data_IF_312247511273
#
_entry.id   IF_312247511273
#
_cell.length_a   1.000
_cell.length_b   1.000
_cell.length_c   1.000
_cell.angle_alpha   90.00
_cell.angle_beta   90.00
_cell.angle_gamma   90.00
#
_symmetry.space_group_name_H-M   'P 1'
#
loop_
_entity.id
_entity.type
_entity.pdbx_description
1 polymer ?
#
# COMPACT_ATOMS: atom_id res chain seq x y z
N UNK A 1 13.33 9.95 -6.26
CA UNK A 1 14.39 8.71 -6.55
C UNK A 1 15.47 9.63 -7.01
N UNK A 2 15.62 10.73 -7.13
CA UNK A 2 16.63 12.17 -7.54
C UNK A 2 17.78 11.67 -5.98
N UNK A 3 17.35 12.12 -4.71
CA UNK A 3 17.59 12.47 -3.62
C UNK A 3 18.52 11.76 -3.46
N UNK A 4 18.56 10.17 -4.02
CA UNK A 4 19.60 8.78 -4.08
C UNK A 4 20.51 9.43 -4.89
N UNK A 5 20.35 9.08 -6.29
CA UNK A 5 20.87 8.96 -7.18
C UNK A 5 21.83 10.38 -7.94
N UNK A 6 20.98 11.34 -7.07
CA UNK A 6 21.36 12.62 -7.77
C UNK A 6 21.01 12.78 -9.59
N UNK A 7 20.49 12.34 -10.04
CA UNK A 7 20.28 12.60 -11.71
C UNK A 7 19.39 13.11 -11.67
N UNK A 8 19.52 14.48 -12.70
CA UNK A 8 18.08 15.26 -13.62
C UNK A 8 17.10 14.65 -13.35
N UNK A 9 17.13 13.54 -14.39
CA UNK A 9 16.04 12.40 -14.73
C UNK A 9 15.22 12.02 -13.72
N UNK A 10 15.90 11.96 -12.65
CA UNK A 10 15.15 10.65 -11.83
C UNK A 10 14.21 11.62 -10.65
N UNK A 11 14.34 12.94 -11.01
CA UNK A 11 13.35 13.95 -10.15
C UNK A 11 11.80 13.48 -10.54
N UNK A 12 10.99 13.71 -9.50
CA UNK A 12 9.65 12.47 -9.58
C UNK A 12 8.96 11.86 -9.85
N UNK A 13 10.58 10.87 -9.81
CA UNK A 13 10.31 9.14 -9.60
C UNK A 13 10.29 8.77 -8.65
N UNK A 14 9.29 7.77 -8.38
CA UNK A 14 9.43 7.12 -6.90
C UNK A 14 9.09 5.70 -7.37
N UNK A 15 9.70 4.68 -6.75
CA UNK A 15 9.65 3.74 -6.65
C UNK A 15 7.97 3.16 -6.63
N UNK A 16 7.32 2.27 -7.25
CA UNK A 16 6.32 1.78 -7.24
C UNK A 16 5.76 0.64 -6.28
N UNK A 17 4.75 1.08 -5.28
CA UNK A 17 4.63 0.24 -4.37
C UNK A 17 4.24 -1.11 -4.63
N UNK A 18 4.18 -1.97 -3.26
CA UNK A 18 3.08 -3.03 -3.34
C UNK A 18 1.79 -2.27 -3.44
N UNK A 19 0.80 -3.42 -4.09
CA UNK A 19 -0.76 -3.02 -3.61
C UNK A 19 -1.83 -3.88 -3.06
N UNK A 20 -0.55 -5.13 -2.46
CA UNK A 20 -0.96 -5.88 -1.39
C UNK A 20 -1.46 -5.30 -0.01
N UNK A 21 -2.99 -5.16 0.42
CA UNK A 21 -3.51 -4.50 2.01
C UNK A 21 -3.56 -3.44 0.91
N UNK A 22 -3.72 -2.99 0.21
CA UNK A 22 -3.54 -1.35 -0.17
C UNK A 22 -5.18 -0.79 -0.17
N UNK A 23 -6.36 -1.95 0.48
CA UNK A 23 -7.75 -0.60 1.01
C UNK A 23 -7.10 -0.53 2.79
N UNK A 24 -6.06 -0.70 3.16
CA UNK A 24 -6.24 -0.70 4.37
C UNK A 24 -4.94 0.49 4.85
N UNK A 25 -4.20 1.07 3.63
CA UNK A 25 -2.86 1.77 3.90
C UNK A 25 -3.01 3.57 3.00
N UNK A 26 -4.75 3.77 3.76
CA UNK A 26 -4.70 5.13 3.25
C UNK A 26 -4.10 6.46 4.20
N UNK A 27 -3.32 6.96 4.49
CA UNK A 27 -3.62 8.22 2.81
C UNK A 27 -2.68 7.37 1.96
N UNK A 28 -2.84 8.11 0.43
CA UNK A 28 -2.07 7.40 -0.81
C UNK A 28 -1.44 8.18 -0.86
N UNK A 29 -0.44 7.58 -1.92
CA UNK A 29 0.76 8.33 -2.47
C UNK A 29 1.66 8.43 -2.00
N UNK A 30 3.31 9.11 -2.22
CA UNK A 30 4.28 9.13 -1.76
C UNK A 30 4.31 10.07 -0.50
N UNK A 31 3.06 11.09 -0.53
CA UNK A 31 2.61 12.06 0.23
C UNK A 31 1.51 12.14 1.18
N UNK A 32 0.93 11.55 0.83
CA UNK A 32 -0.19 10.78 1.43
C UNK A 32 -1.04 12.38 1.00
N UNK A 33 -1.28 12.94 -0.16
CA UNK A 33 -2.01 13.80 -1.01
C UNK A 33 -3.62 13.23 -1.10
N UNK A 34 -3.51 12.03 -1.51
CA UNK A 34 -5.25 11.44 -1.63
C UNK A 34 -5.78 10.40 -1.01
N UNK A 35 -6.80 11.00 -0.27
CA UNK A 35 -7.89 10.07 1.23
C UNK A 35 -8.29 8.82 0.68
N UNK A 36 -8.59 8.31 -0.98
CA UNK A 36 -9.12 7.29 -1.03
C UNK A 36 -8.66 6.34 -2.73
N UNK A 37 -8.72 5.60 -2.86
CA UNK A 37 -8.41 4.80 -3.45
C UNK A 37 -9.33 4.73 -4.92
N UNK A 38 -10.54 5.60 -4.71
CA UNK A 38 -11.08 6.16 -6.12
C UNK A 38 -10.62 7.56 -6.78
N UNK A 39 -9.89 8.29 -5.37
CA UNK A 39 -9.01 9.30 -5.72
C UNK A 39 -7.49 9.02 -6.55
N UNK A 40 -7.42 7.98 -6.11
CA UNK A 40 -6.02 7.45 -6.72
C UNK A 40 -6.20 6.88 -8.10
N UNK A 41 -7.02 6.15 -8.11
CA UNK A 41 -7.64 5.74 -9.79
C UNK A 41 -7.66 6.98 -10.99
N UNK A 42 -8.79 7.82 -10.50
CA UNK A 42 -9.08 8.87 -10.85
C UNK A 42 -7.71 9.66 -11.35
N UNK A 43 -7.15 10.08 -10.47
CA UNK A 43 -5.48 10.60 -10.64
C UNK A 43 -5.13 9.78 -12.01
N UNK A 44 -4.56 8.74 -12.38
CA UNK A 44 -4.54 8.16 -13.14
C UNK A 44 -4.86 7.90 -14.43
N UNK A 45 -6.48 7.83 -14.68
CA UNK A 45 -7.58 7.99 -15.64
C UNK A 45 -7.12 9.18 -16.15
N UNK A 46 -6.70 10.47 -15.26
CA UNK A 46 -6.47 12.26 -15.90
C UNK A 46 -5.15 11.88 -16.69
N UNK A 47 -4.30 11.38 -16.11
CA UNK A 47 -2.68 11.12 -17.00
C UNK A 47 -1.60 11.65 -15.81
N UNK A 48 -2.46 11.71 -14.72
CA UNK A 48 -1.27 12.06 -13.31
C UNK A 48 -1.13 14.06 -14.04
N UNK A 49 0.02 14.08 -12.85
CA UNK A 49 0.16 15.44 -12.99
C UNK A 49 1.39 16.03 -14.29
N UNK A 50 1.13 16.89 -15.18
CA UNK A 50 2.43 16.77 -16.42
C UNK A 50 3.48 17.52 -15.59
N UNK A 51 4.56 17.28 -16.30
CA UNK A 51 5.87 18.09 -15.72
C UNK A 51 6.52 17.16 -16.91
N UNK A 52 7.96 17.83 -16.97
CA UNK A 52 9.45 17.44 -17.75
C UNK A 52 10.01 16.32 -18.33
N UNK A 53 9.73 15.09 -16.97
CA UNK A 53 9.99 14.11 -17.39
C UNK A 53 8.75 12.99 -16.93
N UNK A 54 7.62 13.63 -16.97
CA UNK A 54 6.27 12.46 -17.03
C UNK A 54 6.90 11.44 -17.64
N UNK A 55 6.29 10.29 -17.36
CA UNK A 55 6.43 8.72 -18.64
C UNK A 55 5.39 9.01 -19.58
N UNK A 56 6.22 8.47 -20.87
CA UNK A 56 4.66 8.89 -21.84
C UNK A 56 4.00 7.54 -21.88
N UNK A 57 3.57 6.66 -20.44
CA UNK A 57 2.66 6.02 -20.56
C UNK A 57 1.66 6.55 -19.27
N UNK A 58 1.80 7.67 -19.13
CA UNK A 58 0.87 8.57 -18.31
C UNK A 58 0.01 9.29 -19.13
N UNK A 59 -0.68 8.79 -19.66
CA UNK A 59 -1.98 9.80 -20.29
C UNK A 59 -3.40 9.06 -20.34
N UNK A 60 -4.23 10.36 -20.84
CA UNK A 60 -5.70 9.55 -19.93
C UNK A 60 -6.34 8.50 -20.60
N UNK A 61 -6.83 7.76 -19.65
CA UNK A 61 -6.86 6.85 -20.15
C UNK A 61 -8.17 6.92 -20.42
N UNK A 62 -9.33 7.32 -20.14
CA UNK A 62 -10.97 7.47 -20.58
C UNK A 62 -11.57 6.97 -19.98
N UNK A 63 -11.61 5.84 -19.05
CA UNK A 63 -12.03 4.48 -17.99
C UNK A 63 -13.37 5.81 -17.91
N UNK A 64 -14.63 4.95 -17.93
CA UNK A 64 -15.68 4.97 -16.95
C UNK A 64 -15.94 5.46 -15.94
N UNK A 65 -16.96 5.69 -15.27
CA UNK A 65 -16.92 6.08 -13.94
C UNK A 65 -16.79 4.47 -13.25
N UNK A 66 -18.22 3.49 -14.49
CA UNK A 66 -18.30 2.15 -13.21
C UNK A 66 -17.11 1.55 -13.86
N UNK A 67 -15.98 2.03 -14.76
CA UNK A 67 -15.06 0.85 -14.48
C UNK A 67 -13.94 1.23 -13.72
N UNK A 68 -14.04 2.50 -13.39
CA UNK A 68 -13.07 3.28 -12.32
C UNK A 68 -13.60 2.56 -11.07
N UNK A 69 -14.69 2.02 -10.60
CA UNK A 69 -15.45 1.18 -9.45
C UNK A 69 -15.14 -0.22 -9.76
N UNK A 70 -15.04 -0.61 -10.49
CA UNK A 70 -14.58 -1.98 -10.85
C UNK A 70 -12.92 -2.08 -10.76
N UNK A 71 -12.47 -0.90 -10.89
CA UNK A 71 -11.07 -1.18 -10.70
C UNK A 71 -10.82 -0.83 -8.82
N UNK A 72 -11.62 -0.13 -8.12
CA UNK A 72 -11.17 -0.23 -7.04
C UNK A 72 -11.98 -1.51 -5.92
N UNK A 73 -13.01 -1.91 -6.59
CA UNK A 73 -13.53 -3.34 -6.31
C UNK A 73 -12.46 -4.02 -6.07
N UNK A 74 -11.63 -4.58 -7.22
CA UNK A 74 -10.43 -5.62 -7.74
C UNK A 74 -9.58 -5.13 -6.59
N UNK A 75 -8.61 -3.65 -6.52
CA UNK A 75 -7.86 -3.61 -5.61
C UNK A 75 -8.17 -3.78 -4.18
N UNK A 76 -9.37 -3.78 -4.04
CA UNK A 76 -9.89 -4.34 -2.63
C UNK A 76 -9.68 -5.79 -2.24
N UNK A 77 -9.81 -7.04 -3.54
CA UNK A 77 -9.47 -8.60 -3.39
C UNK A 77 -8.54 -8.60 -3.24
N UNK A 78 -7.29 -7.33 -3.06
CA UNK A 78 -5.69 -7.29 -2.52
C UNK A 78 -5.94 -7.73 -1.66
N UNK A 79 -6.60 -7.66 -0.34
CA UNK A 79 -6.50 -7.68 1.12
C UNK A 79 -6.61 -8.86 1.58
N UNK A 80 -5.77 -9.74 2.27
CA UNK A 80 -5.71 -10.62 2.76
C UNK A 80 -6.89 -10.84 3.67
N UNK A 81 -7.00 -12.44 3.91
CA UNK A 81 -8.59 -12.63 5.13
C UNK A 81 -7.76 -12.98 6.44
N UNK A 82 -6.29 -12.98 6.16
CA UNK A 82 -6.22 -13.21 7.90
C UNK A 82 -5.34 -11.87 8.45
N UNK A 83 -5.93 -10.51 8.03
CA UNK A 83 -5.64 -9.44 8.92
C UNK A 83 -5.88 -9.19 10.00
N UNK A 84 -7.12 -9.63 10.46
CA UNK A 84 -7.58 -9.80 12.08
C UNK A 84 -6.95 -11.20 12.53
N UNK A 85 -6.40 -11.84 12.66
CA UNK A 85 -5.28 -12.81 12.94
C UNK A 85 -4.06 -12.30 12.93
N UNK A 86 -3.51 -11.81 12.21
CA UNK A 86 -2.23 -11.18 12.66
C UNK A 86 -2.27 -9.48 13.21
N UNK A 87 -3.34 -9.23 13.35
CA UNK A 87 -3.38 -7.68 14.69
C UNK A 87 -3.56 -8.67 15.78
N UNK A 88 -4.92 -9.74 15.83
CA UNK A 88 -4.54 -10.53 17.16
C UNK A 88 -3.57 -10.63 17.78
N UNK A 89 -2.50 -11.23 16.91
CA UNK A 89 -1.34 -12.10 17.53
C UNK A 89 0.00 -10.87 17.58
N UNK A 90 -0.62 -9.91 16.83
CA UNK A 90 0.91 -8.97 17.09
C UNK A 90 0.38 -7.92 18.54
N UNK A 91 -0.87 -8.01 19.03
CA UNK A 91 -1.16 -7.56 20.54
C UNK A 91 -1.25 -8.77 21.42
N UNK A 92 -0.78 -9.68 21.16
CA UNK A 92 -0.93 -10.86 22.03
C UNK A 92 0.59 -11.00 22.55
N UNK A 93 1.60 -10.58 21.27
CA UNK A 93 3.03 -10.89 21.89
C UNK A 93 3.05 -9.45 22.94
N UNK A 94 3.84 -10.20 23.42
CA UNK A 94 4.74 -9.83 24.78
C UNK A 94 5.52 -8.64 24.71
N UNK A 95 5.43 -7.81 25.42
CA UNK A 95 6.34 -6.53 25.41
C UNK A 95 7.02 -6.43 26.16
N UNK A 96 8.55 -6.59 26.24
CA UNK A 96 9.73 -6.30 26.75
C UNK A 96 11.03 -7.81 26.47
N UNK A 97 12.43 -7.33 26.99
CA UNK A 97 13.38 -8.35 26.46
C UNK A 97 12.58 -10.02 26.82
N UNK A 98 12.73 -10.93 25.24
CA UNK A 98 12.25 -11.93 25.89
C UNK A 98 13.70 -12.77 26.17
N UNK A 99 13.68 -13.07 27.52
CA UNK A 99 14.43 -14.12 27.77
C UNK A 99 13.56 -15.73 27.91
N UNK A 100 14.74 -16.88 28.11
CA UNK A 100 14.40 -17.75 28.23
C UNK A 100 13.49 -18.10 29.76
N UNK A 101 13.45 -16.89 30.61
CA UNK A 101 12.70 -16.91 31.59
C UNK A 101 11.42 -16.11 32.20
N UNK A 102 10.99 -15.60 30.61
CA UNK A 102 9.68 -15.25 30.97
C UNK A 102 8.57 -16.39 30.60
N UNK A 103 7.87 -16.50 31.91
CA UNK A 103 7.01 -17.39 32.31
C UNK A 103 5.81 -17.52 31.21
N UNK A 104 5.67 -16.42 30.89
CA UNK A 104 4.46 -16.24 29.60
C UNK A 104 5.08 -16.67 28.32
N UNK A 105 6.01 -17.39 27.96
CA UNK A 105 6.91 -17.87 27.08
C UNK A 105 5.76 -19.40 26.60
N UNK A 106 5.23 -20.39 27.74
CA UNK A 106 4.94 -21.51 27.40
C UNK A 106 3.09 -21.41 27.18
N UNK A 107 2.70 -20.68 26.95
CA UNK A 107 0.98 -20.53 26.04
C UNK A 107 0.90 -21.10 25.11
N UNK A 108 1.00 -22.46 24.97
CA UNK A 108 0.59 -23.22 23.40
C UNK A 108 0.16 -22.48 22.55
N UNK A 109 0.46 -21.98 21.83
CA UNK A 109 0.45 -21.16 20.57
C UNK A 109 0.70 -22.26 19.57
N UNK A 110 0.67 -23.33 19.38
CA UNK A 110 0.93 -24.49 18.27
C UNK A 110 -0.04 -24.23 17.09
N UNK A 111 0.95 -24.23 15.86
CA UNK A 111 0.20 -23.50 14.38
C UNK A 111 -1.26 -25.14 14.60
N UNK A 112 -2.39 -24.87 13.97
CA UNK A 112 -3.45 -25.51 13.87
C UNK A 112 -3.16 -25.98 12.46
N UNK A 113 -2.19 -26.74 11.98
CA UNK A 113 -1.88 -27.28 10.90
C UNK A 113 -3.48 -28.14 10.10
#
# INVERSE_FOLDING_TARGET
MYTITQDPNDRWKFRTPPLRNVALTAPYMHNGGLSTLKEVVEFYNKGGIQNEVLSPLMFPLNLSEREVDYLVEFLKTLTGSNIDELILDARAAPIGDISLSDPNWFHENKPKY
#
